data_IF_613980141346
#
_entry.id   IF_613980141346
#
_cell.length_a   1.000
_cell.length_b   1.000
_cell.length_c   1.000
_cell.angle_alpha   90.00
_cell.angle_beta   90.00
_cell.angle_gamma   90.00
#
_symmetry.space_group_name_H-M   'P 1'
#
loop_
_entity.id
_entity.type
_entity.pdbx_description
1 polymer ?
#
# COMPACT_ATOMS: atom_id res chain seq x y z
N UNK A 1 -4.58 -17.59 -34.71
CA UNK A 1 -4.05 -17.85 -33.45
C UNK A 1 -5.04 -18.96 -33.08
N UNK A 2 -4.73 -20.69 -32.30
CA UNK A 2 -5.41 -21.05 -31.62
C UNK A 2 -5.62 -20.42 -30.57
N UNK A 3 -6.80 -20.95 -30.01
CA UNK A 3 -7.92 -20.65 -29.00
C UNK A 3 -7.11 -21.35 -27.41
N UNK A 4 -6.28 -21.16 -26.77
CA UNK A 4 -6.25 -21.55 -25.20
C UNK A 4 -7.25 -22.10 -24.50
N UNK A 5 -7.56 -23.23 -24.37
CA UNK A 5 -8.55 -23.65 -23.17
C UNK A 5 -7.85 -23.84 -21.98
N UNK A 6 -8.88 -23.12 -21.13
CA UNK A 6 -8.90 -22.97 -19.35
C UNK A 6 -9.86 -23.82 -18.98
N UNK A 7 -9.74 -24.66 -17.67
CA UNK A 7 -10.44 -25.18 -16.90
C UNK A 7 -10.57 -24.49 -15.26
N UNK A 8 -11.81 -23.95 -15.18
CA UNK A 8 -12.32 -23.35 -13.78
C UNK A 8 -12.99 -24.43 -12.94
N UNK A 9 -12.94 -24.50 -11.77
CA UNK A 9 -14.00 -24.86 -11.02
C UNK A 9 -14.63 -24.07 -10.47
N UNK A 10 -15.77 -24.12 -10.28
CA UNK A 10 -16.70 -23.02 -9.44
C UNK A 10 -17.53 -23.56 -8.73
N UNK A 11 -18.01 -22.88 -7.57
CA UNK A 11 -18.79 -23.20 -6.48
C UNK A 11 -20.05 -23.39 -7.02
N UNK A 12 -20.90 -24.54 -7.23
CA UNK A 12 -22.25 -24.28 -7.79
C UNK A 12 -23.28 -23.16 -7.53
N UNK A 13 -23.46 -22.07 -6.52
CA UNK A 13 -23.62 -21.09 -6.49
C UNK A 13 -23.30 -19.74 -7.70
N UNK A 14 -22.05 -20.09 -7.76
CA UNK A 14 -21.66 -19.03 -7.94
C UNK A 14 -21.51 -19.27 -9.51
N UNK A 15 -21.69 -20.48 -10.39
CA UNK A 15 -21.99 -20.65 -11.21
C UNK A 15 -23.15 -20.33 -11.93
N UNK A 16 -23.99 -20.38 -11.03
CA UNK A 16 -25.31 -20.45 -11.44
C UNK A 16 -25.70 -19.03 -11.71
N UNK A 17 -24.96 -17.64 -10.47
CA UNK A 17 -24.73 -16.95 -10.28
C UNK A 17 -24.11 -15.93 -11.81
N UNK A 18 -23.39 -16.57 -12.06
CA UNK A 18 -22.66 -16.27 -13.29
C UNK A 18 -23.65 -16.88 -14.93
N UNK A 19 -24.17 -17.60 -14.82
CA UNK A 19 -24.78 -18.26 -16.56
C UNK A 19 -26.30 -17.28 -16.28
N UNK A 20 -26.74 -16.99 -15.07
CA UNK A 20 -27.85 -15.44 -15.22
C UNK A 20 -27.37 -14.61 -15.57
N UNK A 21 -26.78 -14.13 -15.28
CA UNK A 21 -25.72 -12.42 -15.42
C UNK A 21 -25.69 -13.17 -16.89
N UNK A 22 -24.79 -14.19 -17.34
CA UNK A 22 -24.61 -13.78 -18.73
C UNK A 22 -25.20 -13.74 -19.45
N UNK A 23 -26.69 -14.69 -19.50
CA UNK A 23 -28.09 -14.68 -20.00
C UNK A 23 -28.44 -13.46 -20.24
N UNK A 24 -28.49 -12.45 -18.93
CA UNK A 24 -29.22 -11.00 -18.66
C UNK A 24 -28.25 -10.45 -19.83
N UNK A 25 -27.11 -10.29 -20.10
CA UNK A 25 -26.27 -9.87 -20.97
C UNK A 25 -26.49 -10.17 -22.32
N UNK A 26 -27.06 -11.08 -22.80
CA UNK A 26 -27.37 -11.45 -23.90
C UNK A 26 -26.13 -12.70 -24.91
N UNK A 27 -24.91 -12.82 -23.88
CA UNK A 27 -23.40 -13.51 -23.70
C UNK A 27 -23.84 -14.96 -23.65
N UNK A 28 -22.91 -15.55 -24.14
CA UNK A 28 -22.62 -17.14 -23.42
C UNK A 28 -21.55 -16.84 -22.02
N UNK A 29 -21.70 -17.73 -21.53
CA UNK A 29 -20.90 -17.64 -20.15
C UNK A 29 -19.15 -17.71 -20.49
N UNK A 30 -18.83 -18.18 -21.73
CA UNK A 30 -17.76 -17.76 -21.55
C UNK A 30 -16.85 -17.07 -22.18
N UNK A 31 -17.77 -16.25 -23.06
CA UNK A 31 -17.61 -14.83 -23.71
C UNK A 31 -18.01 -13.99 -22.42
N UNK A 32 -18.84 -13.90 -21.37
CA UNK A 32 -19.17 -12.99 -20.67
C UNK A 32 -17.78 -13.26 -19.67
N UNK A 33 -17.23 -14.43 -19.09
CA UNK A 33 -15.96 -14.54 -18.13
C UNK A 33 -14.55 -13.71 -19.04
N UNK A 34 -14.77 -13.92 -19.60
CA UNK A 34 -13.57 -13.23 -21.20
C UNK A 34 -13.59 -12.16 -20.98
N UNK A 35 -15.32 -11.09 -21.25
CA UNK A 35 -15.13 -10.30 -21.05
C UNK A 35 -15.16 -9.29 -19.75
N UNK A 36 -15.71 -9.77 -18.77
CA UNK A 36 -15.24 -9.78 -17.40
C UNK A 36 -13.91 -9.72 -16.69
N UNK A 37 -13.01 -10.85 -17.29
CA UNK A 37 -11.84 -10.85 -16.88
C UNK A 37 -10.74 -9.50 -17.75
N UNK A 38 -11.42 -9.32 -19.36
CA UNK A 38 -10.64 -8.24 -19.52
C UNK A 38 -10.45 -6.73 -19.26
N UNK A 39 -12.15 -6.44 -18.91
CA UNK A 39 -12.30 -5.32 -18.32
C UNK A 39 -11.36 -5.45 -17.00
N UNK A 40 -11.88 -6.01 -15.76
CA UNK A 40 -10.61 -6.14 -14.54
C UNK A 40 -9.50 -5.91 -15.08
N UNK A 41 -8.59 -6.46 -15.80
CA UNK A 41 -7.36 -6.41 -15.87
C UNK A 41 -7.08 -4.69 -16.77
N UNK A 42 -8.20 -4.21 -17.75
CA UNK A 42 -7.85 -2.99 -18.15
C UNK A 42 -7.83 -1.69 -16.56
N UNK A 43 -8.84 -2.16 -15.92
CA UNK A 43 -8.96 -1.32 -14.88
C UNK A 43 -7.67 -1.61 -13.71
N UNK A 44 -7.02 -3.12 -13.63
CA UNK A 44 -6.11 -2.76 -12.76
C UNK A 44 -4.85 -2.08 -13.17
N UNK A 45 -4.65 -2.72 -14.27
CA UNK A 45 -3.18 -1.79 -15.93
C UNK A 45 -3.70 -0.33 -15.49
N UNK A 46 -5.01 0.33 -15.57
CA UNK A 46 -5.02 2.06 -15.72
C UNK A 46 -4.74 2.30 -14.11
N UNK A 47 -5.08 1.76 -13.09
CA UNK A 47 -4.71 1.99 -11.79
C UNK A 47 -3.50 1.70 -11.47
N UNK A 48 -2.11 0.75 -12.12
CA UNK A 48 -0.89 0.57 -11.47
C UNK A 48 -0.38 1.64 -12.55
N UNK A 49 -0.65 1.79 -14.14
CA UNK A 49 -0.67 2.87 -14.35
C UNK A 49 -0.35 4.49 -14.11
N UNK A 50 -1.55 4.94 -12.85
CA UNK A 50 -1.57 5.87 -12.38
C UNK A 50 -0.44 6.20 -11.31
N UNK A 51 -0.13 5.27 -10.16
CA UNK A 51 0.88 4.95 -9.53
C UNK A 51 2.06 4.77 -9.83
N UNK A 52 2.37 4.44 -11.05
CA UNK A 52 3.71 4.33 -11.94
C UNK A 52 4.58 5.83 -11.57
N UNK A 53 4.35 6.50 -11.67
CA UNK A 53 4.96 8.03 -11.70
C UNK A 53 5.23 8.48 -10.35
N UNK A 54 4.71 7.70 -9.60
CA UNK A 54 4.79 8.11 -7.79
C UNK A 54 5.65 7.39 -7.29
N UNK A 55 5.58 5.92 -7.64
CA UNK A 55 6.36 5.07 -7.41
C UNK A 55 8.18 5.46 -8.08
N UNK A 56 8.10 5.96 -9.17
CA UNK A 56 8.97 6.17 -10.01
C UNK A 56 9.80 7.64 -8.92
N UNK A 57 8.90 8.22 -8.59
CA UNK A 57 9.44 9.25 -8.04
C UNK A 57 9.67 9.13 -6.46
N UNK A 58 9.43 8.12 -5.91
CA UNK A 58 9.69 7.86 -4.66
C UNK A 58 10.91 6.88 -4.68
N UNK A 59 10.93 5.98 -5.97
CA UNK A 59 12.20 5.30 -5.90
C UNK A 59 13.59 6.57 -6.28
N UNK A 60 13.18 6.99 -7.05
CA UNK A 60 14.41 8.31 -7.37
C UNK A 60 14.73 9.17 -5.87
N UNK A 61 13.86 9.61 -5.28
CA UNK A 61 14.44 10.18 -3.72
C UNK A 61 15.21 9.16 -3.30
N UNK A 62 14.58 8.35 -2.88
CA UNK A 62 15.39 7.20 -2.09
C UNK A 62 16.77 6.68 -2.74
N UNK A 63 16.97 6.47 -4.11
CA UNK A 63 18.33 6.35 -4.24
C UNK A 63 18.99 7.54 -4.36
N UNK A 64 18.35 8.84 -4.22
CA UNK A 64 19.36 10.38 -3.63
C UNK A 64 19.59 10.22 -2.36
N UNK A 65 18.61 9.68 -1.28
CA UNK A 65 19.06 10.12 -0.47
C UNK A 65 20.20 8.63 0.30
N UNK A 66 19.53 7.58 -0.48
CA UNK A 66 20.62 6.45 -0.19
C UNK A 66 22.33 6.65 -0.69
N UNK A 67 22.81 7.64 -1.52
CA UNK A 67 23.84 8.35 -1.92
C UNK A 67 24.18 9.43 -0.77
N UNK A 68 22.96 9.86 -0.34
CA UNK A 68 23.90 10.80 0.91
C UNK A 68 24.94 10.16 2.23
N UNK A 69 25.62 11.11 2.61
CA UNK A 69 26.64 10.55 3.23
C UNK A 69 25.15 10.34 4.71
N UNK A 70 25.39 9.33 5.63
CA UNK A 70 24.37 9.34 6.88
C UNK A 70 24.89 10.39 7.74
N UNK A 71 23.66 11.38 7.79
CA UNK A 71 23.86 12.62 8.83
C UNK A 71 24.59 11.91 9.97
N UNK A 72 24.80 12.70 11.01
CA UNK A 72 25.51 12.45 12.38
C UNK A 72 24.45 12.11 13.45
N UNK A 73 24.57 10.73 14.05
CA UNK A 73 23.65 10.75 14.99
C UNK A 73 23.47 11.71 15.76
N UNK A 74 22.43 12.34 15.81
CA UNK A 74 22.01 13.54 16.66
C UNK A 74 21.37 13.11 18.05
N UNK A 75 22.17 12.93 19.34
CA UNK A 75 21.78 12.59 20.84
C UNK A 75 21.29 13.70 21.33
N UNK A 76 20.39 13.01 22.22
CA UNK A 76 19.99 14.50 22.94
C UNK A 76 20.94 15.51 23.77
N UNK A 77 22.64 14.64 24.16
CA UNK A 77 23.77 15.78 24.48
C UNK A 77 24.06 16.57 23.78
N UNK A 78 23.87 16.61 22.60
CA UNK A 78 24.09 17.98 21.50
C UNK A 78 23.19 18.88 21.04
N UNK A 79 21.68 19.01 21.81
CA UNK A 79 20.82 19.58 22.06
C UNK A 79 20.94 20.85 23.58
N UNK A 80 21.14 21.97 23.11
CA UNK A 80 20.94 23.01 23.99
C UNK A 80 19.55 22.66 25.13
N UNK A 81 19.93 23.16 26.68
CA UNK A 81 19.19 22.87 27.29
C UNK A 81 17.53 23.73 27.06
N UNK A 82 17.65 24.48 26.05
CA UNK A 82 16.60 25.35 25.72
C UNK A 82 15.71 24.66 24.31
N UNK A 83 16.15 23.76 23.52
CA UNK A 83 16.45 22.99 22.83
C UNK A 83 15.33 21.53 23.15
N UNK A 84 16.26 21.34 24.49
CA UNK A 84 15.42 19.73 25.34
C UNK A 84 14.43 20.37 25.82
N UNK A 85 14.19 21.49 26.32
CA UNK A 85 12.95 22.07 26.51
C UNK A 85 11.55 22.50 25.87
N UNK A 86 12.03 22.78 24.50
CA UNK A 86 11.51 23.19 23.34
C UNK A 86 10.68 21.21 22.67
N UNK A 87 11.38 20.78 22.70
CA UNK A 87 11.45 19.67 22.04
C UNK A 87 10.22 19.17 23.40
N UNK A 88 10.54 18.42 24.48
CA UNK A 88 9.58 18.15 25.70
C UNK A 88 8.49 18.81 25.13
N UNK A 89 8.05 20.35 25.37
CA UNK A 89 6.88 20.70 25.02
C UNK A 89 6.19 20.78 23.91
N UNK A 90 6.84 20.26 22.82
CA UNK A 90 6.30 19.73 21.18
C UNK A 90 6.03 18.25 21.31
N UNK A 91 6.39 17.18 22.36
CA UNK A 91 6.16 16.13 22.70
C UNK A 91 5.11 15.88 23.45
N UNK A 92 5.20 16.87 24.35
CA UNK A 92 4.11 17.07 25.66
C UNK A 92 2.73 17.41 25.06
N UNK A 93 2.46 18.25 23.96
CA UNK A 93 1.24 18.94 23.09
C UNK A 93 0.79 17.57 22.29
N UNK A 94 1.43 16.74 21.70
CA UNK A 94 0.89 15.39 20.73
C UNK A 94 0.69 14.62 21.39
N UNK A 95 1.32 14.12 22.40
CA UNK A 95 0.95 12.61 23.50
C UNK A 95 0.25 13.15 25.00
N UNK A 96 -0.17 14.19 24.78
CA UNK A 96 -0.34 14.48 26.53
C UNK A 96 0.67 14.95 27.71
N UNK A 97 0.59 15.63 28.42
CA UNK A 97 1.59 15.69 29.65
C UNK A 97 1.41 15.15 30.99
N UNK A 98 0.95 13.67 30.55
CA UNK A 98 0.75 12.54 31.65
C UNK A 98 1.28 11.75 31.24
N UNK A 99 2.58 11.35 30.40
CA UNK A 99 2.80 9.93 30.12
C UNK A 99 3.60 9.82 31.62
N UNK A 100 3.91 8.91 32.32
CA UNK A 100 4.72 8.07 32.99
C UNK A 100 6.02 7.99 32.14
N UNK A 101 6.98 8.67 32.46
CA UNK A 101 8.28 8.30 31.65
C UNK A 101 8.41 7.12 31.95
N UNK A 102 8.10 5.98 31.18
CA UNK A 102 8.73 4.66 30.50
C UNK A 102 10.28 4.73 30.37
N UNK A 103 11.40 5.34 31.21
CA UNK A 103 12.23 4.13 30.95
C UNK A 103 12.82 3.05 30.31
N UNK A 104 13.53 3.18 28.48
CA UNK A 104 13.99 2.21 28.18
C UNK A 104 14.42 2.08 29.01
N UNK A 105 14.49 0.46 30.30
CA UNK A 105 16.59 0.21 30.31
C UNK A 105 16.48 -0.49 31.88
N UNK A 106 15.24 -1.75 32.07
CA UNK A 106 15.54 -2.55 33.01
C UNK A 106 15.06 -3.83 32.69
N UNK A 107 16.07 -4.64 32.01
CA UNK A 107 15.72 -5.89 31.48
C UNK A 107 16.47 -6.90 32.86
N UNK A 108 15.63 -7.60 33.32
CA UNK A 108 16.23 -8.31 34.37
C UNK A 108 16.51 -9.71 34.03
#
# INVERSE_FOLDING_TARGET
MAKTRISISLDPEQAERIREHAERAGMDVSAYLVNAATRQMAETDALEAQFSRIDAAIAAAEAEAAALPQPAEVTEDDLTEEEKRQVREAVDLVYGADRPAKRPGEAA
#
